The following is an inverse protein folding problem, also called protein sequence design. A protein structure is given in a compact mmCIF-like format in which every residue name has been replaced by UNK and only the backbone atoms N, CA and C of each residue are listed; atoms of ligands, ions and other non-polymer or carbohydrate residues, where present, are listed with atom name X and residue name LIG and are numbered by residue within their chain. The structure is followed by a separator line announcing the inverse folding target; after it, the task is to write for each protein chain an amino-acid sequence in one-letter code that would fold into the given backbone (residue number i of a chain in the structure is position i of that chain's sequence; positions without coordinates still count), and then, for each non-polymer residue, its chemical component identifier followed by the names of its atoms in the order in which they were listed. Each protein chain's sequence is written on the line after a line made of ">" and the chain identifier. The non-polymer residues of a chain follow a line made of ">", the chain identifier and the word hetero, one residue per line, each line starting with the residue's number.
data_IF_449135897646
#
_entry.id   IF_449135897646
#
_cell.length_a   1.000
_cell.length_b   1.000
_cell.length_c   1.000
_cell.angle_alpha   90.00
_cell.angle_beta   90.00
_cell.angle_gamma   90.00
#
_symmetry.space_group_name_H-M   'P 1'
#
loop_
_entity.id
_entity.type
_entity.pdbx_description
1 polymer ?
#
# COMPACT_ATOMS: atom_id res chain seq x y z
N UNK A 1 -40.94 -40.30 45.97
CA UNK A 1 -39.82 -39.34 45.33
C UNK A 1 -38.35 -39.12 46.22
N UNK A 2 -37.40 -40.20 45.98
CA UNK A 2 -36.20 -39.74 46.72
C UNK A 2 -35.53 -38.82 46.17
N UNK A 3 -35.55 -37.53 47.16
CA UNK A 3 -34.65 -36.62 46.71
C UNK A 3 -32.89 -37.16 46.96
N UNK A 4 -32.46 -37.18 45.98
CA UNK A 4 -30.70 -37.79 46.02
C UNK A 4 -29.96 -35.94 46.80
N UNK A 5 -29.58 -36.16 47.88
CA UNK A 5 -28.81 -35.27 48.41
C UNK A 5 -27.56 -35.61 47.58
N UNK A 6 -27.17 -34.26 46.96
CA UNK A 6 -26.02 -34.69 46.43
C UNK A 6 -24.75 -34.10 47.66
N UNK A 7 -24.00 -35.34 47.85
CA UNK A 7 -22.65 -34.79 49.04
C UNK A 7 -22.08 -33.57 48.51
N UNK A 8 -21.00 -32.19 49.20
CA UNK A 8 -20.80 -31.40 49.25
C UNK A 8 -19.52 -31.81 48.24
N UNK A 9 -19.31 -32.91 49.15
CA UNK A 9 -18.06 -33.42 48.66
C UNK A 9 -17.58 -33.52 46.59
N UNK A 10 -19.13 -34.71 45.98
CA UNK A 10 -19.16 -34.34 44.78
C UNK A 10 -18.94 -32.94 44.08
N UNK A 11 -19.53 -32.14 44.45
CA UNK A 11 -19.95 -30.89 43.87
C UNK A 11 -18.81 -30.50 44.09
N UNK A 12 -17.63 -30.24 44.66
CA UNK A 12 -16.31 -30.24 45.24
C UNK A 12 -15.41 -30.92 44.19
N UNK A 13 -15.38 -31.85 43.85
CA UNK A 13 -14.89 -32.78 42.99
C UNK A 13 -15.22 -32.38 41.63
N UNK A 14 -16.52 -32.32 40.87
CA UNK A 14 -17.03 -31.80 40.11
C UNK A 14 -16.65 -30.61 39.51
N UNK A 15 -16.00 -29.59 40.32
CA UNK A 15 -15.79 -28.24 40.15
C UNK A 15 -14.42 -28.01 39.98
N UNK A 16 -13.26 -28.88 40.58
CA UNK A 16 -12.36 -29.11 40.22
C UNK A 16 -12.08 -29.63 39.14
N UNK A 17 -12.86 -30.96 38.73
CA UNK A 17 -12.78 -31.71 37.25
C UNK A 17 -12.51 -30.47 36.33
N UNK A 18 -14.08 -29.54 36.29
CA UNK A 18 -14.06 -28.22 35.14
C UNK A 18 -13.07 -27.49 35.35
N UNK A 19 -12.53 -27.20 36.22
CA UNK A 19 -11.12 -26.10 36.60
C UNK A 19 -9.96 -26.64 35.80
N UNK A 20 -9.79 -27.91 36.27
CA UNK A 20 -8.01 -28.64 35.10
C UNK A 20 -8.67 -28.67 33.64
N UNK A 21 -9.94 -28.71 33.32
CA UNK A 21 -10.35 -29.51 32.26
C UNK A 21 -10.05 -28.14 31.07
N UNK A 22 -10.66 -26.99 32.33
CA UNK A 22 -10.46 -25.63 31.29
C UNK A 22 -9.57 -25.21 31.30
N UNK A 23 -7.94 -25.11 32.08
CA UNK A 23 -6.78 -25.24 32.05
C UNK A 23 -5.99 -25.81 31.43
N UNK A 24 -6.23 -27.13 31.50
CA UNK A 24 -5.63 -28.20 30.20
C UNK A 24 -6.37 -27.41 29.18
N UNK A 25 -7.36 -27.31 28.36
CA UNK A 25 -7.88 -26.86 27.55
C UNK A 25 -6.86 -25.28 26.82
N UNK A 26 -7.02 -24.72 27.80
CA UNK A 26 -6.31 -23.37 28.05
C UNK A 26 -4.50 -23.51 27.28
N UNK A 27 -4.10 -24.81 28.14
CA UNK A 27 -3.01 -25.05 27.26
C UNK A 27 -2.55 -25.72 26.56
N UNK A 28 -3.68 -26.76 25.63
CA UNK A 28 -3.59 -27.14 24.81
C UNK A 28 -4.23 -26.48 22.98
N UNK A 29 -4.81 -24.63 23.72
CA UNK A 29 -5.12 -24.06 22.94
C UNK A 29 -3.90 -23.24 22.41
N UNK A 30 -2.95 -22.71 23.48
CA UNK A 30 -2.09 -22.28 23.56
C UNK A 30 -1.09 -23.07 22.81
N UNK A 31 -0.83 -23.88 22.58
CA UNK A 31 0.39 -25.20 21.70
C UNK A 31 -0.07 -25.29 20.69
N UNK A 32 -1.58 -24.74 19.83
CA UNK A 32 -2.16 -24.82 18.60
C UNK A 32 -2.49 -23.55 18.03
N UNK A 33 -2.43 -22.78 18.61
CA UNK A 33 -2.12 -21.23 18.35
C UNK A 33 -0.71 -21.11 18.30
N UNK A 34 0.04 -21.15 16.81
CA UNK A 34 1.33 -20.84 16.76
C UNK A 34 0.99 -18.76 17.03
N UNK A 35 2.07 -18.83 17.98
CA UNK A 35 1.86 -16.93 18.94
C UNK A 35 1.87 -16.08 18.00
N UNK A 36 0.68 -15.74 17.94
CA UNK A 36 0.40 -14.33 17.56
C UNK A 36 0.95 -13.10 18.19
N UNK A 37 2.02 -13.27 19.16
CA UNK A 37 2.54 -12.72 19.95
C UNK A 37 3.33 -12.02 19.06
N UNK A 38 3.61 -10.81 18.16
CA UNK A 38 4.12 -10.02 17.89
C UNK A 38 4.66 -10.39 15.99
N UNK A 39 3.43 -10.12 15.50
CA UNK A 39 3.33 -9.73 14.27
C UNK A 39 5.20 -8.84 14.38
N UNK A 40 6.14 -8.35 13.89
CA UNK A 40 6.84 -7.13 14.11
C UNK A 40 5.96 -6.25 13.59
N UNK A 41 6.26 -5.01 13.73
CA UNK A 41 5.00 -4.04 13.06
C UNK A 41 5.82 -3.08 12.18
N UNK A 42 6.69 -3.95 11.61
CA UNK A 42 7.78 -3.56 10.79
C UNK A 42 7.61 -4.21 9.47
N UNK A 43 6.52 -5.30 9.32
CA UNK A 43 6.59 -5.68 7.67
C UNK A 43 6.02 -4.79 6.61
N UNK A 44 6.71 -4.20 6.51
CA UNK A 44 6.94 -3.33 5.39
C UNK A 44 6.80 -4.34 4.28
N UNK A 45 6.09 -5.21 3.85
CA UNK A 45 6.20 -6.05 2.84
C UNK A 45 6.60 -5.68 1.74
N UNK A 46 8.00 -4.64 1.56
CA UNK A 46 8.97 -4.70 0.49
C UNK A 46 8.93 -5.80 -0.33
N UNK A 47 7.84 -5.95 -1.42
CA UNK A 47 8.25 -6.93 -2.50
C UNK A 47 9.07 -6.36 -3.36
N UNK A 48 10.27 -6.43 -3.48
CA UNK A 48 11.04 -6.81 -4.29
C UNK A 48 10.58 -7.28 -5.56
N UNK A 49 9.86 -6.26 -6.41
CA UNK A 49 9.33 -7.16 -7.69
C UNK A 49 10.61 -6.74 -8.70
N UNK A 50 11.26 -7.82 -9.64
CA UNK A 50 11.98 -7.87 -10.62
C UNK A 50 11.08 -7.84 -11.90
N UNK A 51 9.77 -7.83 -11.89
CA UNK A 51 9.28 -7.82 -12.93
C UNK A 51 8.92 -6.60 -13.91
N UNK A 52 9.07 -7.09 -15.14
CA UNK A 52 8.39 -5.88 -16.17
C UNK A 52 6.81 -4.70 -15.66
N UNK A 53 7.31 -3.63 -15.32
CA UNK A 53 5.87 -2.89 -15.33
C UNK A 53 5.09 -3.63 -16.93
N UNK A 54 3.99 -4.11 -16.54
CA UNK A 54 3.16 -4.13 -17.46
C UNK A 54 2.70 -2.84 -18.25
N UNK A 55 2.47 -2.92 -19.62
CA UNK A 55 2.11 -2.00 -20.53
C UNK A 55 0.43 -1.74 -20.37
N UNK A 56 0.58 -0.51 -20.62
CA UNK A 56 -0.64 0.59 -20.49
C UNK A 56 -0.70 1.91 -20.69
N UNK A 57 -1.67 2.25 -20.98
CA UNK A 57 -1.92 4.07 -21.65
C UNK A 57 -2.90 5.15 -19.95
N UNK A 58 -2.23 5.79 -20.31
CA UNK A 58 -3.59 6.60 -19.52
C UNK A 58 -3.70 8.33 -19.87
N UNK A 59 -4.96 8.62 -19.64
CA UNK A 59 -4.86 10.02 -20.26
C UNK A 59 -5.50 10.73 -19.08
N UNK A 60 -4.09 12.01 -19.49
CA UNK A 60 -3.25 13.04 -18.49
C UNK A 60 -4.63 13.93 -18.01
N UNK A 61 -4.20 14.90 -17.46
CA UNK A 61 -5.46 16.15 -17.13
C UNK A 61 -5.52 16.92 -18.29
N UNK A 62 -4.43 16.80 -18.87
CA UNK A 62 -4.36 18.12 -20.11
C UNK A 62 -5.34 16.92 -20.93
N UNK A 63 -5.65 16.43 -20.60
CA UNK A 63 -5.87 14.96 -22.38
C UNK A 63 -5.65 14.33 -22.78
N UNK A 64 -4.04 14.58 -22.95
CA UNK A 64 -3.31 13.70 -23.75
C UNK A 64 -3.00 12.32 -23.00
N UNK A 65 -3.55 11.11 -23.98
CA UNK A 65 -3.54 10.10 -23.56
C UNK A 65 -1.40 9.65 -23.63
N UNK A 66 -1.07 8.90 -22.71
CA UNK A 66 0.02 8.27 -22.76
C UNK A 66 0.68 7.32 -22.38
N UNK A 67 1.67 6.73 -22.61
CA UNK A 67 1.95 5.21 -22.66
C UNK A 67 3.06 5.23 -21.52
N UNK A 68 2.84 3.80 -20.50
CA UNK A 68 3.97 4.07 -20.01
C UNK A 68 5.58 3.40 -20.55
N UNK A 69 5.63 3.23 -21.22
CA UNK A 69 6.72 3.41 -22.77
C UNK A 69 7.20 4.41 -23.17
N UNK A 70 6.42 5.82 -23.23
CA UNK A 70 7.09 7.15 -23.66
C UNK A 70 7.75 7.58 -21.95
N UNK A 71 8.31 6.88 -21.37
CA UNK A 71 8.77 7.53 -19.83
C UNK A 71 10.01 6.58 -19.95
N UNK A 72 10.59 5.56 -20.76
CA UNK A 72 11.47 4.62 -20.86
C UNK A 72 13.13 5.60 -20.80
N UNK A 73 13.84 5.16 -19.91
CA UNK A 73 15.08 5.88 -20.07
C UNK A 73 14.72 6.82 -18.50
N UNK A 74 13.58 6.83 -17.59
CA UNK A 74 13.46 7.36 -16.58
C UNK A 74 13.18 6.59 -15.09
N UNK A 75 13.21 7.13 -13.89
CA UNK A 75 13.04 6.71 -13.02
C UNK A 75 11.19 7.29 -12.87
N UNK A 76 10.65 6.23 -12.10
CA UNK A 76 8.90 6.34 -12.25
C UNK A 76 8.37 6.43 -10.94
N UNK A 77 7.65 7.27 -9.97
CA UNK A 77 6.91 7.13 -8.83
C UNK A 77 5.33 6.84 -9.74
N UNK A 78 4.70 5.22 -9.50
CA UNK A 78 3.80 5.53 -10.59
C UNK A 78 2.82 5.09 -8.50
N UNK A 79 1.83 6.09 -8.13
CA UNK A 79 1.38 5.80 -7.05
C UNK A 79 -0.01 6.04 -7.34
N UNK A 80 -1.32 5.30 -6.62
CA UNK A 80 -2.48 4.66 -6.41
C UNK A 80 -2.91 5.60 -5.24
N UNK A 81 -3.93 6.16 -5.46
CA UNK A 81 -4.79 7.18 -4.88
C UNK A 81 -5.92 7.39 -4.82
N UNK A 82 -6.80 8.22 -4.22
CA UNK A 82 -7.91 9.25 -4.62
C UNK A 82 -8.54 9.98 -3.52
N UNK A 83 -8.76 11.23 -4.31
CA UNK A 83 -9.27 12.49 -3.56
C UNK A 83 -9.87 12.48 -1.54
N UNK A 84 -10.82 11.36 -1.46
CA UNK A 84 -11.07 10.87 -0.57
C UNK A 84 -10.45 9.76 0.38
N UNK A 85 -9.12 9.90 0.55
CA UNK A 85 -8.34 8.91 1.01
C UNK A 85 -7.11 9.55 1.85
N UNK A 86 -7.36 9.49 3.18
CA UNK A 86 -6.42 10.75 3.78
C UNK A 86 -5.07 10.58 4.04
N UNK A 87 -4.69 8.99 4.37
CA UNK A 87 -3.52 9.10 3.97
C UNK A 87 -2.53 8.98 2.75
N UNK A 88 -3.32 8.86 1.48
CA UNK A 88 -3.09 9.41 0.21
C UNK A 88 -2.61 11.10 -0.07
N UNK A 89 -3.52 11.93 0.79
CA UNK A 89 -3.35 13.46 0.72
C UNK A 89 -1.77 14.12 1.50
N UNK A 90 -1.85 12.95 2.72
CA UNK A 90 -0.94 13.63 3.19
C UNK A 90 0.95 13.13 2.27
N UNK A 91 0.73 11.91 1.44
CA UNK A 91 2.15 11.83 0.87
C UNK A 91 2.19 12.49 -0.31
N UNK A 92 1.40 12.98 -1.60
CA UNK A 92 1.30 13.34 -2.66
C UNK A 92 2.29 14.57 -2.78
N UNK A 93 1.84 15.53 -1.86
CA UNK A 93 3.38 16.76 -0.94
C UNK A 93 4.98 16.30 -1.94
N UNK A 94 5.01 15.17 -0.64
CA UNK A 94 6.54 14.42 -0.93
C UNK A 94 6.72 13.78 -2.19
N UNK A 95 5.65 12.98 -3.40
CA UNK A 95 5.82 12.78 -4.61
C UNK A 95 6.21 13.98 -5.59
N UNK A 96 5.39 15.12 -5.17
CA UNK A 96 5.40 16.28 -6.65
C UNK A 96 6.82 17.06 -6.36
N UNK A 97 7.24 17.32 -4.46
CA UNK A 97 8.79 17.43 -4.42
C UNK A 97 9.79 17.03 -4.40
N UNK A 98 9.74 15.53 -4.93
CA UNK A 98 10.62 14.57 -4.97
C UNK A 98 10.93 14.74 -6.58
N UNK A 99 9.63 14.66 -7.40
CA UNK A 99 9.61 14.79 -9.02
C UNK A 99 10.06 16.42 -9.42
N UNK A 100 9.65 17.56 -8.70
CA UNK A 100 10.28 19.00 -8.67
C UNK A 100 11.42 18.86 -8.71
N UNK A 101 12.51 18.29 -7.75
CA UNK A 101 13.87 18.40 -7.30
C UNK A 101 14.54 17.56 -8.22
N UNK A 102 14.13 16.55 -9.75
CA UNK A 102 14.41 15.59 -10.48
C UNK A 102 13.98 15.87 -11.77
N UNK A 103 13.42 16.80 -12.14
CA UNK A 103 12.47 16.73 -13.12
C UNK A 103 12.87 16.31 -14.31
N UNK A 104 14.45 16.32 -14.73
CA UNK A 104 14.36 15.48 -16.09
C UNK A 104 14.55 14.14 -15.88
N UNK A 105 14.68 13.43 -14.60
CA UNK A 105 15.48 11.82 -14.26
C UNK A 105 13.72 11.33 -13.48
N UNK A 106 12.64 11.83 -13.37
CA UNK A 106 12.25 11.19 -12.36
C UNK A 106 11.12 11.61 -12.56
N UNK A 107 9.84 11.08 -12.89
CA UNK A 107 8.70 11.24 -13.75
C UNK A 107 7.66 10.71 -12.65
N UNK A 108 6.06 11.35 -12.08
CA UNK A 108 5.52 11.05 -11.34
C UNK A 108 4.02 10.60 -12.07
N UNK A 109 3.71 10.00 -12.00
CA UNK A 109 2.16 9.29 -12.27
C UNK A 109 1.50 8.64 -10.93
N UNK A 110 0.32 9.59 -11.07
CA UNK A 110 -0.86 9.77 -9.95
C UNK A 110 -2.25 8.76 -10.46
N UNK A 111 -2.67 7.73 -10.81
CA UNK A 111 -3.85 7.11 -10.88
C UNK A 111 -4.79 7.37 -9.70
N UNK A 112 -5.56 8.30 -10.36
CA UNK A 112 -6.74 8.21 -9.05
C UNK A 112 -8.17 7.18 -9.44
N UNK A 113 -8.33 6.71 -8.40
CA UNK A 113 -9.44 5.92 -7.85
C UNK A 113 -11.01 6.78 -7.56
N UNK A 114 -10.92 7.83 -7.99
CA UNK A 114 -12.00 8.33 -7.55
C UNK A 114 -13.02 8.40 -9.04
N UNK A 115 -14.36 8.46 -8.63
CA UNK A 115 -15.36 8.60 -9.37
C UNK A 115 -15.47 9.01 -10.83
N UNK A 116 -15.08 10.53 -11.02
CA UNK A 116 -15.09 11.32 -12.23
C UNK A 116 -13.80 11.94 -12.06
N UNK A 117 -13.42 12.62 -13.34
CA UNK A 117 -12.44 13.45 -13.82
C UNK A 117 -12.55 14.56 -12.78
N UNK A 118 -13.86 15.16 -12.31
CA UNK A 118 -14.52 16.57 -12.22
C UNK A 118 -13.62 16.25 -10.53
N UNK A 119 -14.36 15.35 -9.98
CA UNK A 119 -13.86 15.52 -8.15
C UNK A 119 -12.08 15.00 -7.84
N UNK A 120 -11.48 14.57 -8.91
CA UNK A 120 -10.32 14.63 -9.20
C UNK A 120 -9.32 16.00 -9.16
N UNK A 121 -9.96 16.78 -10.39
CA UNK A 121 -9.25 17.88 -10.88
C UNK A 121 -10.16 18.79 -9.61
N UNK A 122 -11.21 18.76 -9.15
CA UNK A 122 -11.81 20.16 -8.24
C UNK A 122 -10.54 19.86 -6.78
N UNK A 123 -10.24 18.29 -6.34
CA UNK A 123 -9.44 18.19 -5.55
C UNK A 123 -7.96 18.51 -5.66
N UNK A 124 -7.31 18.30 -6.61
CA UNK A 124 -6.30 19.10 -7.22
C UNK A 124 -6.17 20.39 -7.02
N UNK A 125 -7.15 20.91 -7.57
CA UNK A 125 -7.26 22.55 -7.57
C UNK A 125 -7.14 23.15 -6.46
N UNK A 126 -7.78 22.37 -4.90
CA UNK A 126 -8.51 22.94 -3.59
C UNK A 126 -7.19 22.85 -2.98
N UNK A 127 -6.38 22.02 -3.11
CA UNK A 127 -4.61 21.70 -2.68
C UNK A 127 -3.62 22.86 -3.02
N UNK A 128 -4.46 23.15 -4.21
CA UNK A 128 -3.21 24.07 -4.89
C UNK A 128 -1.60 23.43 -5.44
N UNK A 129 -1.75 22.33 -5.87
CA UNK A 129 -0.53 21.53 -6.03
C UNK A 129 0.01 21.64 -7.57
N UNK A 130 1.32 21.87 -7.69
CA UNK A 130 1.47 22.40 -8.97
C UNK A 130 1.93 20.86 -9.78
N UNK A 131 0.71 21.04 -10.61
CA UNK A 131 0.83 20.20 -11.79
C UNK A 131 1.09 20.17 -12.99
N UNK A 132 1.55 21.81 -13.17
CA UNK A 132 2.22 22.06 -14.68
C UNK A 132 3.45 21.47 -15.02
N UNK A 133 4.36 20.85 -13.70
CA UNK A 133 5.40 20.41 -14.64
C UNK A 133 5.43 18.94 -15.65
N UNK A 134 6.57 19.13 -16.20
CA UNK A 134 6.35 18.61 -17.25
C UNK A 134 6.50 17.19 -17.22
N UNK A 135 6.90 16.65 -15.80
CA UNK A 135 7.36 15.28 -15.55
C UNK A 135 6.24 14.85 -14.13
N UNK A 136 4.91 15.85 -13.76
CA UNK A 136 4.09 15.26 -13.40
C UNK A 136 2.96 15.07 -13.90
N UNK A 137 1.98 13.65 -13.78
CA UNK A 137 1.14 13.48 -14.28
C UNK A 137 0.22 12.82 -13.34
N UNK A 138 -1.28 13.71 -13.21
CA UNK A 138 -2.51 13.07 -12.73
C UNK A 138 -3.37 11.98 -13.89
N UNK A 139 -4.03 11.39 -13.45
CA UNK A 139 -5.19 10.61 -14.37
C UNK A 139 -6.52 9.88 -13.66
N UNK A 140 -7.37 10.15 -14.13
CA UNK A 140 -7.92 8.68 -13.71
C UNK A 140 -8.15 7.78 -14.18
N UNK A 141 -8.05 6.58 -13.35
CA UNK A 141 -8.05 5.36 -13.23
C UNK A 141 -9.45 4.65 -14.07
N UNK A 142 -9.85 4.73 -14.59
CA UNK A 142 -10.72 4.98 -16.04
C UNK A 142 -11.37 3.66 -16.60
N UNK A 143 -9.97 2.73 -16.67
CA UNK A 143 -9.86 1.47 -17.39
C UNK A 143 -9.30 0.08 -16.06
N UNK A 144 -9.38 0.80 -14.93
CA UNK A 144 -8.96 -0.10 -13.71
C UNK A 144 -8.10 -0.54 -13.93
N UNK A 145 -6.83 -0.29 -14.26
CA UNK A 145 -5.51 -0.25 -14.43
C UNK A 145 -5.01 -1.05 -13.01
N UNK A 146 -5.06 0.30 -11.99
CA UNK A 146 -4.67 -0.18 -10.58
C UNK A 146 -5.08 -1.77 -10.39
N UNK A 147 -6.22 -2.19 -10.32
CA UNK A 147 -6.60 -3.49 -9.88
C UNK A 147 -6.58 -4.16 -10.75
N UNK A 148 -6.77 -4.18 -12.20
CA UNK A 148 -6.25 -5.33 -12.79
C UNK A 148 -4.93 -5.75 -13.30
N UNK A 149 -3.70 -4.38 -13.57
CA UNK A 149 -2.43 -4.89 -13.89
C UNK A 149 -1.65 -5.05 -12.64
N UNK A 150 -2.20 -4.25 -11.30
CA UNK A 150 -1.28 -3.76 -10.45
C UNK A 150 -1.14 -4.91 -8.69
N UNK A 151 -3.13 -5.36 -9.28
CA UNK A 151 -3.47 -6.05 -8.30
C UNK A 151 -3.37 -5.13 -6.68
N UNK A 152 -3.70 -4.31 -7.02
CA UNK A 152 -3.55 -2.94 -5.46
C UNK A 152 -5.66 -3.21 -5.37
N UNK A 153 -5.64 -3.19 -4.03
CA UNK A 153 -6.94 -3.38 -3.52
C UNK A 153 -7.22 -2.56 -2.43
N UNK A 154 -6.05 -2.09 -2.34
CA UNK A 154 -6.33 -0.91 -0.93
C UNK A 154 -5.47 0.44 -1.68
N UNK A 155 -5.55 1.60 -0.80
CA UNK A 155 -5.08 3.07 -0.80
C UNK A 155 -4.45 3.52 0.61
N UNK A 156 -2.85 4.21 0.05
CA UNK A 156 -2.34 4.55 -1.02
C UNK A 156 -1.64 3.37 -1.59
N UNK A 157 -1.00 2.65 -2.34
CA UNK A 157 0.21 2.16 -2.83
C UNK A 157 0.76 2.77 -4.01
N UNK A 158 2.03 2.58 -3.55
CA UNK A 158 2.94 3.44 -4.77
C UNK A 158 3.93 2.07 -5.51
N UNK A 159 4.58 2.10 -6.82
CA UNK A 159 5.10 1.30 -7.26
C UNK A 159 6.73 2.48 -7.70
N UNK A 160 7.61 1.85 -7.33
CA UNK A 160 9.32 2.53 -7.94
C UNK A 160 9.66 2.04 -9.00
N UNK A 161 9.68 2.77 -10.01
CA UNK A 161 10.32 1.29 -11.69
C UNK A 161 11.39 2.46 -11.84
N UNK A 162 12.58 1.71 -12.26
CA UNK A 162 13.49 1.87 -12.77
C UNK A 162 13.77 2.40 -14.27
N UNK A 163 14.80 2.75 -14.74
CA UNK A 163 15.24 3.42 -15.95
C UNK A 163 14.36 2.50 -17.32
N UNK A 164 14.53 0.82 -17.00
CA UNK A 164 14.32 -0.42 -17.67
C UNK A 164 13.33 -0.96 -17.72
N UNK A 165 12.48 0.19 -16.91
CA UNK A 165 10.42 -0.28 -16.93
C UNK A 165 10.74 -0.94 -16.17
N UNK A 166 11.66 -1.43 -15.23
CA UNK A 166 11.21 -2.71 -13.74
C UNK A 166 11.11 -2.27 -12.67
N UNK A 167 9.83 -2.83 -12.33
CA UNK A 167 9.27 -2.83 -10.77
C UNK A 167 10.22 -3.34 -10.36
N UNK A 168 10.95 -2.46 -8.94
CA UNK A 168 11.92 -2.54 -8.32
C UNK A 168 11.02 -2.59 -6.81
N UNK A 169 10.52 -1.79 -6.49
CA UNK A 169 9.51 -1.76 -4.83
C UNK A 169 8.39 -1.23 -4.85
N UNK A 170 7.67 -2.00 -4.01
CA UNK A 170 6.29 -1.59 -4.03
C UNK A 170 6.01 -0.97 -2.65
N UNK A 171 5.48 -0.23 -2.34
CA UNK A 171 5.52 0.55 -1.15
C UNK A 171 3.90 0.74 -0.58
N UNK A 172 3.23 0.13 0.56
CA UNK A 172 2.24 -0.26 0.74
C UNK A 172 1.54 0.86 2.13
N UNK A 173 0.73 1.58 1.87
CA UNK A 173 0.28 2.56 3.22
C UNK A 173 1.13 4.12 3.07
N UNK A 174 1.41 4.71 3.97
CA UNK A 174 1.67 6.17 3.72
C UNK A 174 2.66 6.21 4.71
N UNK A 175 3.09 5.25 5.94
CA UNK A 175 4.21 5.49 6.94
C UNK A 175 5.44 5.07 6.75
N UNK A 176 5.90 6.55 6.09
CA UNK A 176 7.19 6.31 5.52
C UNK A 176 7.80 8.15 5.27
N UNK A 177 8.84 8.45 5.88
CA UNK A 177 9.44 9.77 5.75
C UNK A 177 9.73 10.23 4.02
N UNK A 178 10.18 11.04 4.05
CA UNK A 178 10.63 11.83 2.77
C UNK A 178 12.16 11.28 2.21
N UNK A 179 13.03 11.07 3.11
CA UNK A 179 14.20 10.49 3.42
C UNK A 179 13.98 8.72 2.98
N UNK A 180 13.30 8.75 3.55
CA UNK A 180 13.01 7.50 3.23
C UNK A 180 12.76 6.75 1.74
N UNK A 181 11.41 7.71 1.00
CA UNK A 181 11.44 7.82 0.04
C UNK A 181 12.49 7.82 -1.41
N UNK A 182 13.01 9.18 -1.14
CA UNK A 182 14.64 9.39 -1.54
C UNK A 182 15.77 8.71 -1.46
N UNK A 183 15.83 7.84 0.14
CA UNK A 183 16.99 6.65 -0.01
C UNK A 183 16.29 5.49 -1.28
N UNK A 184 15.24 5.19 -0.87
CA UNK A 184 14.51 4.19 -2.29
C UNK A 184 14.98 4.55 -3.34
N UNK A 185 14.56 5.92 -3.90
CA UNK A 185 14.99 6.52 -4.97
C UNK A 185 16.18 6.30 -5.81
N UNK A 186 17.29 6.88 -4.85
CA UNK A 186 18.31 6.38 -5.27
C UNK A 186 18.96 5.07 -5.13
N UNK A 187 18.58 4.08 -4.15
CA UNK A 187 18.81 2.82 -4.62
C UNK A 187 18.11 2.06 -6.44
N UNK A 188 17.18 2.78 -6.72
CA UNK A 188 17.19 2.40 -8.01
C UNK A 188 18.28 2.96 -9.12
N UNK A 189 19.04 4.20 -8.69
CA UNK A 189 20.31 4.53 -9.82
C UNK A 189 21.69 2.90 -9.42
N UNK A 190 21.63 2.42 -8.84
CA UNK A 190 23.23 1.72 -8.40
C UNK A 190 22.43 0.31 -9.33
N UNK A 191 23.21 0.41 -10.09
CA UNK A 191 23.81 -1.25 -11.03
C UNK A 191 23.12 -2.47 -9.87
N UNK A 192 21.87 -2.90 -10.19
CA UNK A 192 21.94 -4.24 -9.71
C UNK A 192 22.94 -5.44 -9.85
N UNK A 193 23.87 -5.64 -9.66
CA UNK A 193 24.95 -6.77 -9.87
C UNK A 193 24.22 -8.19 -9.85
#
# INVERSE_FOLDING_TARGET
>A
MRSMKITPLINFAVLVFIGCAAYLGTLYLDRQIPNIKTAPESVLKQTENNQSVPNFSFTGTDGKTLSIKDFQGKFIILNFWASWCTPCIKELPLFLKAAGENPENLIFIGLSSDLDKEKMMHFLKKQNFDISQKNIFFALDSENITQSLFQTFRLPETILIDKNQIMRTKIIGADWTYEELISKIKALQTPQQ
#
